data_IF_458002207097
#
_entry.id   IF_458002207097
#
_cell.length_a   1.000
_cell.length_b   1.000
_cell.length_c   1.000
_cell.angle_alpha   90.00
_cell.angle_beta   90.00
_cell.angle_gamma   90.00
#
_symmetry.space_group_name_H-M   'P 1'
#
loop_
_entity.id
_entity.type
_entity.pdbx_description
1 polymer ?
#
# COMPACT_ATOMS: atom_id res chain seq x y z
N UNK A 1 -8.12 -24.95 24.08
CA UNK A 1 -7.51 -25.70 22.71
C UNK A 1 -7.76 -24.69 21.72
N UNK A 2 -6.16 -24.13 21.36
CA UNK A 2 -5.67 -23.31 20.21
C UNK A 2 -6.03 -23.89 19.30
N UNK A 3 -6.03 -23.01 18.05
CA UNK A 3 -5.93 -23.63 16.77
C UNK A 3 -4.68 -22.42 16.09
N UNK A 4 -3.81 -23.54 15.75
CA UNK A 4 -2.54 -23.13 15.04
C UNK A 4 -1.99 -22.66 13.63
N UNK A 5 -2.67 -21.35 13.81
CA UNK A 5 -2.38 -21.35 11.91
C UNK A 5 -1.01 -20.78 11.51
N UNK A 6 -0.89 -21.79 10.29
CA UNK A 6 0.47 -21.28 9.11
C UNK A 6 0.51 -21.12 7.86
N UNK A 7 0.62 -19.95 7.53
CA UNK A 7 0.66 -19.74 6.12
C UNK A 7 2.33 -19.37 5.37
N UNK A 8 2.44 -20.41 4.33
CA UNK A 8 3.62 -19.75 3.57
C UNK A 8 3.53 -19.01 2.19
N UNK A 9 4.27 -18.07 1.68
CA UNK A 9 4.09 -17.63 0.80
C UNK A 9 5.63 -17.01 -0.06
N UNK A 10 5.59 -17.46 -0.91
CA UNK A 10 6.75 -17.37 -1.99
C UNK A 10 6.39 -15.94 -2.73
N UNK A 11 6.99 -14.79 -2.77
CA UNK A 11 6.64 -13.54 -2.90
C UNK A 11 7.93 -12.96 -4.11
N UNK A 12 7.68 -12.64 -5.46
CA UNK A 12 8.16 -11.93 -6.03
C UNK A 12 8.16 -10.34 -5.78
N UNK A 13 9.47 -9.62 -5.61
CA UNK A 13 9.64 -8.24 -5.19
C UNK A 13 9.98 -7.35 -6.44
N UNK A 14 9.58 -6.53 -6.53
CA UNK A 14 10.30 -5.33 -7.84
C UNK A 14 10.68 -4.16 -7.27
N UNK A 15 11.41 -3.58 -7.44
CA UNK A 15 11.91 -2.15 -7.07
C UNK A 15 11.81 -1.03 -8.32
N UNK A 16 10.96 -0.06 -8.01
CA UNK A 16 10.63 0.74 -8.88
C UNK A 16 11.38 2.53 -8.35
N UNK A 17 12.49 2.62 -9.14
CA UNK A 17 13.05 3.59 -8.58
C UNK A 17 12.56 5.00 -9.89
N UNK A 18 13.11 6.24 -9.35
CA UNK A 18 12.68 7.41 -10.31
C UNK A 18 11.16 7.83 -10.47
N UNK A 19 10.95 7.46 -9.45
CA UNK A 19 8.82 7.94 -9.92
C UNK A 19 8.09 7.11 -9.12
N UNK A 20 8.65 5.94 -8.52
CA UNK A 20 7.81 4.77 -8.10
C UNK A 20 6.62 4.04 -9.34
N UNK A 21 6.16 3.52 -8.93
CA UNK A 21 5.13 2.42 -9.66
C UNK A 21 4.55 3.06 -10.55
N UNK A 22 4.32 2.95 -11.78
CA UNK A 22 3.66 3.93 -12.76
C UNK A 22 1.75 3.73 -11.99
N UNK A 23 1.00 4.58 -11.86
CA UNK A 23 -0.30 5.05 -11.41
C UNK A 23 -1.30 4.00 -12.41
N UNK A 24 -0.89 3.41 -13.75
CA UNK A 24 -1.51 2.80 -14.29
C UNK A 24 -1.87 1.44 -13.95
N UNK A 25 -0.99 0.98 -13.00
CA UNK A 25 -0.92 -0.07 -12.44
C UNK A 25 -1.57 0.15 -10.79
N UNK A 26 -1.73 1.04 -10.23
CA UNK A 26 -2.48 0.61 -9.10
C UNK A 26 -3.45 0.76 -9.07
N UNK A 27 -4.84 0.44 -7.69
CA UNK A 27 -5.83 1.54 -8.06
C UNK A 27 -6.14 2.40 -8.02
N UNK A 28 -7.12 2.67 -8.30
CA UNK A 28 -7.72 4.01 -8.44
C UNK A 28 -7.55 4.57 -6.75
N UNK A 29 -7.54 5.99 -6.62
CA UNK A 29 -7.38 6.59 -5.02
C UNK A 29 -8.80 6.89 -4.77
N UNK A 30 -9.14 6.33 -3.55
CA UNK A 30 -10.94 6.50 -3.55
C UNK A 30 -10.97 7.79 -2.96
N UNK A 31 -12.62 8.14 -3.96
CA UNK A 31 -12.69 9.51 -4.11
C UNK A 31 -13.10 10.04 -2.56
N UNK A 32 -12.77 9.47 -1.46
CA UNK A 32 -12.96 10.23 0.37
C UNK A 32 -11.38 10.00 0.29
N UNK A 33 -10.63 10.38 -0.28
CA UNK A 33 -9.07 10.66 -0.39
C UNK A 33 -8.58 11.53 -0.72
N UNK A 34 -9.90 12.51 -1.81
CA UNK A 34 -9.58 13.79 -2.62
C UNK A 34 -9.98 14.94 -2.01
N UNK A 35 -10.34 15.05 -0.73
CA UNK A 35 -10.86 16.11 -0.05
C UNK A 35 -10.01 17.29 0.50
N UNK A 36 -10.41 18.69 -0.47
CA UNK A 36 -10.75 19.18 0.07
C UNK A 36 -9.38 20.76 -0.60
N UNK A 37 -9.71 21.02 -2.13
CA UNK A 37 -9.32 22.35 -2.64
C UNK A 37 -10.41 23.10 -2.91
N UNK A 38 -10.74 24.29 -2.32
CA UNK A 38 -11.83 25.28 -2.77
C UNK A 38 -11.72 26.18 -3.27
N UNK A 39 -11.75 26.37 -4.34
CA UNK A 39 -12.54 27.62 -5.59
C UNK A 39 -12.43 27.80 -6.64
N UNK A 40 -13.89 27.75 -7.34
CA UNK A 40 -14.87 28.00 -7.14
C UNK A 40 -15.73 28.53 -8.53
N UNK A 41 -16.94 28.66 -8.63
CA UNK A 41 -18.18 29.37 -9.74
C UNK A 41 -18.87 28.72 -10.34
N UNK A 42 -20.20 28.56 -9.77
CA UNK A 42 -21.55 28.75 -10.46
C UNK A 42 -22.20 28.05 -11.60
N UNK A 43 -22.99 27.40 -11.00
CA UNK A 43 -24.39 27.19 -11.63
C UNK A 43 -24.81 25.98 -12.82
N UNK A 44 -25.75 24.54 -12.40
CA UNK A 44 -26.35 24.41 -13.68
C UNK A 44 -26.85 23.16 -12.59
N UNK A 45 -28.29 23.08 -12.28
CA UNK A 45 -29.31 22.40 -11.69
C UNK A 45 -29.32 20.89 -12.55
N UNK A 46 -28.57 19.68 -11.68
CA UNK A 46 -29.70 18.56 -12.37
C UNK A 46 -29.38 17.70 -10.87
N UNK A 47 -30.68 17.39 -10.39
CA UNK A 47 -30.69 16.32 -9.34
C UNK A 47 -30.70 15.21 -10.63
N UNK A 48 -29.66 13.88 -10.42
CA UNK A 48 -29.52 13.34 -11.34
C UNK A 48 -28.98 11.99 -10.11
N UNK A 49 -29.41 11.17 -9.41
CA UNK A 49 -29.24 9.68 -9.04
C UNK A 49 -28.43 8.98 -10.21
N UNK A 50 -27.28 9.18 -10.42
CA UNK A 50 -26.60 8.11 -11.53
C UNK A 50 -26.45 6.76 -10.32
N UNK A 51 -27.59 5.74 -10.70
CA UNK A 51 -27.17 4.61 -10.78
C UNK A 51 -26.66 4.54 -11.48
N UNK A 52 -24.96 4.11 -11.05
CA UNK A 52 -23.84 3.95 -11.92
C UNK A 52 -24.51 2.00 -11.77
N UNK A 53 -23.94 0.74 -13.16
CA UNK A 53 -24.61 -0.14 -13.43
C UNK A 53 -23.17 -0.66 -12.28
N UNK A 54 -23.17 -2.13 -11.64
CA UNK A 54 -22.22 -2.37 -10.53
C UNK A 54 -21.21 -3.26 -11.46
N UNK A 55 -19.71 -2.46 -11.56
CA UNK A 55 -19.11 -3.03 -12.24
C UNK A 55 -18.94 -5.03 -13.08
N UNK A 56 -18.96 -4.94 -14.32
CA UNK A 56 -18.89 -6.04 -14.58
C UNK A 56 -18.14 -6.67 -14.04
N UNK A 57 -18.32 -8.14 -13.68
CA UNK A 57 -17.37 -9.37 -13.16
C UNK A 57 -15.68 -9.42 -13.96
N UNK A 58 -15.76 -9.26 -15.24
CA UNK A 58 -14.43 -8.81 -16.26
C UNK A 58 -13.98 -7.28 -15.61
N UNK A 59 -14.26 -6.62 -14.77
CA UNK A 59 -13.63 -5.36 -14.78
C UNK A 59 -13.06 -5.36 -13.09
N UNK A 60 -14.15 -6.23 -12.28
CA UNK A 60 -13.86 -6.01 -11.30
C UNK A 60 -12.33 -7.22 -10.88
N UNK A 61 -12.10 -8.15 -11.67
CA UNK A 61 -11.27 -9.05 -12.39
C UNK A 61 -9.57 -8.08 -12.77
N UNK A 62 -10.11 -7.43 -13.41
CA UNK A 62 -8.81 -6.30 -13.99
C UNK A 62 -8.58 -5.31 -12.67
N UNK A 63 -9.44 -5.01 -11.73
CA UNK A 63 -8.95 -4.23 -10.54
C UNK A 63 -8.11 -4.91 -9.47
N UNK A 64 -8.81 -6.15 -9.30
CA UNK A 64 -8.23 -6.85 -8.30
C UNK A 64 -6.95 -7.53 -8.88
N UNK A 65 -6.23 -7.56 -9.97
CA UNK A 65 -4.75 -7.47 -10.56
C UNK A 65 -4.02 -6.28 -10.00
N UNK A 66 -4.26 -5.11 -9.82
CA UNK A 66 -3.85 -3.87 -9.50
C UNK A 66 -3.24 -3.67 -8.29
N UNK A 67 -2.12 -2.78 -8.41
CA UNK A 67 -1.29 -2.30 -7.15
C UNK A 67 -2.11 -1.78 -5.82
N UNK A 68 -2.81 -2.01 -4.61
CA UNK A 68 -3.25 -0.85 -3.89
C UNK A 68 -2.80 0.29 -3.61
N UNK A 69 -3.69 0.88 -3.72
CA UNK A 69 -2.92 2.43 -3.49
C UNK A 69 -2.37 2.99 -1.81
N UNK A 70 -1.51 3.51 -1.78
CA UNK A 70 -0.69 3.78 -0.22
C UNK A 70 -1.80 5.06 0.06
N UNK A 71 -2.62 4.61 0.61
CA UNK A 71 -3.55 6.19 1.03
C UNK A 71 -2.49 7.28 2.28
N UNK A 72 -1.65 6.62 2.58
CA UNK A 72 -0.73 7.80 3.43
C UNK A 72 0.43 8.61 2.55
N UNK A 73 0.56 8.23 1.40
CA UNK A 73 0.94 8.85 0.46
C UNK A 73 0.90 10.24 0.37
N UNK A 74 1.76 10.69 0.03
CA UNK A 74 1.69 12.88 0.32
C UNK A 74 2.25 12.83 -1.46
N UNK A 75 1.03 14.00 -1.89
CA UNK A 75 0.74 14.16 -3.77
C UNK A 75 2.20 15.35 -3.67
N UNK A 76 2.31 15.01 -4.51
CA UNK A 76 3.73 15.56 -5.32
C UNK A 76 5.17 15.47 -4.44
N UNK A 77 5.32 14.41 -4.05
CA UNK A 77 6.38 14.29 -3.50
C UNK A 77 7.27 13.12 -4.46
N UNK A 78 8.46 13.33 -4.59
CA UNK A 78 9.10 11.81 -5.14
C UNK A 78 9.12 10.85 -4.32
N UNK A 79 8.47 9.84 -5.59
CA UNK A 79 8.52 8.42 -4.69
C UNK A 79 9.69 7.05 -5.06
N UNK A 80 9.94 6.64 -4.20
CA UNK A 80 10.46 5.31 -4.59
C UNK A 80 9.70 3.85 -3.95
N UNK A 81 9.17 3.35 -5.26
CA UNK A 81 8.63 2.30 -4.89
C UNK A 81 9.19 0.26 -4.60
N UNK A 82 8.66 -0.47 -3.34
CA UNK A 82 9.32 -1.81 -3.76
C UNK A 82 7.24 -2.50 -3.96
N UNK A 83 7.28 -3.35 -5.24
CA UNK A 83 6.29 -4.00 -4.89
C UNK A 83 6.85 -5.22 -4.87
N UNK A 84 5.34 -6.09 -4.32
CA UNK A 84 5.75 -7.74 -4.10
C UNK A 84 3.92 -8.17 -4.89
N UNK A 85 4.36 -9.51 -4.81
CA UNK A 85 3.31 -10.25 -5.38
C UNK A 85 3.29 -11.45 -4.89
N UNK A 86 1.97 -12.47 -4.95
CA UNK A 86 2.32 -13.94 -4.79
C UNK A 86 2.58 -14.32 -5.92
N UNK A 87 3.65 -15.60 -6.17
CA UNK A 87 4.26 -16.55 -6.83
C UNK A 87 3.61 -18.01 -6.54
N UNK A 88 3.37 -17.99 -4.96
CA UNK A 88 2.56 -19.35 -4.92
C UNK A 88 2.54 -19.29 -3.37
N UNK A 89 1.61 -19.76 -2.56
CA UNK A 89 1.26 -19.70 -1.65
C UNK A 89 -0.23 -20.08 -1.36
N UNK A 90 0.15 -19.72 0.26
CA UNK A 90 -1.37 -20.49 0.84
C UNK A 90 -2.70 -19.16 0.77
N UNK A 91 -3.02 -18.04 -0.34
CA UNK A 91 -3.66 -17.25 -0.25
C UNK A 91 -4.07 -17.17 -2.03
N UNK A 92 -5.02 -17.08 -2.15
CA UNK A 92 -5.52 -16.65 -3.62
C UNK A 92 -4.86 -15.51 -3.93
N UNK A 93 -4.68 -14.31 -3.66
CA UNK A 93 -3.71 -13.19 -3.72
C UNK A 93 -3.31 -12.75 -2.79
N UNK A 94 -2.00 -12.27 -2.69
CA UNK A 94 -0.87 -11.42 -1.53
C UNK A 94 -0.09 -10.66 -2.38
N UNK A 95 -0.62 -9.08 -2.68
CA UNK A 95 -0.09 -8.35 -3.22
C UNK A 95 0.26 -6.77 -2.22
N UNK A 96 1.05 -5.93 -2.53
CA UNK A 96 1.58 -5.13 -2.40
C UNK A 96 2.70 -4.29 -2.71
N UNK A 97 2.66 -2.87 -1.60
CA UNK A 97 3.32 -1.49 -2.55
C UNK A 97 4.21 -1.17 -1.00
N UNK A 98 5.24 -0.94 -0.87
CA UNK A 98 5.70 -0.09 -0.10
C UNK A 98 6.08 1.24 -0.59
N UNK A 99 6.10 2.09 -0.18
CA UNK A 99 6.24 3.88 -0.86
C UNK A 99 7.27 4.30 0.03
N UNK A 100 7.99 4.71 -0.45
CA UNK A 100 9.01 5.66 0.81
C UNK A 100 8.97 6.95 -0.16
N UNK A 101 8.94 7.74 0.50
CA UNK A 101 8.66 9.21 0.19
C UNK A 101 9.41 10.21 1.07
N UNK A 102 10.35 11.29 0.58
CA UNK A 102 10.86 11.98 1.29
C UNK A 102 10.21 13.32 2.23
N UNK A 103 9.87 13.27 3.23
CA UNK A 103 8.94 14.35 3.25
C UNK A 103 10.35 15.67 4.02
N UNK A 104 11.31 15.48 4.14
CA UNK A 104 12.36 16.26 4.58
C UNK A 104 13.63 15.82 4.75
N UNK A 105 14.39 16.79 4.96
CA UNK A 105 16.19 16.67 4.93
C UNK A 105 16.47 15.36 5.52
N UNK A 106 15.95 14.87 6.86
CA UNK A 106 16.60 13.59 7.12
C UNK A 106 15.17 12.38 7.81
N UNK A 107 14.05 13.11 6.91
CA UNK A 107 13.07 11.94 7.48
C UNK A 107 12.40 11.58 5.74
N UNK A 108 11.79 10.30 5.86
CA UNK A 108 11.09 9.64 5.20
C UNK A 108 9.95 8.71 5.37
N UNK A 109 9.24 8.89 5.10
CA UNK A 109 7.78 8.81 5.26
C UNK A 109 7.37 7.10 4.37
N UNK A 110 7.42 6.28 5.44
CA UNK A 110 6.96 4.60 4.61
C UNK A 110 6.02 4.66 5.04
N UNK A 111 4.92 4.21 3.32
CA UNK A 111 3.38 3.74 3.23
C UNK A 111 3.72 2.13 2.80
N UNK A 112 2.26 1.50 3.32
CA UNK A 112 2.39 0.32 3.23
C UNK A 112 0.50 0.11 2.83
N UNK A 113 0.89 -0.39 1.60
CA UNK A 113 -0.53 -0.77 1.04
C UNK A 113 -0.45 -2.62 0.78
N UNK A 114 -1.60 -3.02 1.49
CA UNK A 114 -1.87 -4.90 1.18
C UNK A 114 -2.95 -4.87 0.85
N UNK A 115 -3.55 -5.36 -0.32
CA UNK A 115 -4.27 -6.69 -1.27
C UNK A 115 -4.25 -7.99 -0.28
N UNK A 116 -5.11 -8.97 0.09
CA UNK A 116 -4.99 -9.99 0.91
C UNK A 116 -6.08 -10.88 0.32
N UNK A 117 -6.11 -11.59 -0.87
CA UNK A 117 -7.84 -12.28 -0.52
C UNK A 117 -7.20 -13.81 -0.25
N UNK A 118 -7.91 -14.65 0.77
CA UNK A 118 -7.76 -15.94 1.54
C UNK A 118 -8.26 -16.44 0.29
N UNK A 119 -8.06 -18.24 1.15
CA UNK A 119 -8.98 -19.19 -0.10
C UNK A 119 -10.23 -19.55 0.70
N UNK A 120 -11.21 -19.89 -0.02
CA UNK A 120 -12.63 -19.98 0.49
C UNK A 120 -12.92 -20.93 1.83
N UNK A 121 -11.27 -21.56 1.95
CA UNK A 121 -11.42 -22.78 3.12
C UNK A 121 -10.90 -21.94 4.50
N UNK A 122 -10.61 -20.65 4.18
CA UNK A 122 -9.72 -20.06 5.14
C UNK A 122 -10.67 -19.04 5.92
N UNK A 123 -11.03 -18.92 7.37
CA UNK A 123 -12.03 -17.84 7.65
C UNK A 123 -10.88 -16.51 7.82
N UNK A 124 -11.54 -15.49 7.21
CA UNK A 124 -10.84 -13.57 7.38
C UNK A 124 -10.47 -13.94 8.35
N UNK A 125 -10.97 -13.84 9.55
CA UNK A 125 -11.49 -13.46 11.04
C UNK A 125 -10.02 -14.03 11.74
N UNK A 126 -9.26 -15.17 10.99
CA UNK A 126 -8.00 -15.64 11.71
C UNK A 126 -6.63 -15.42 11.08
N UNK A 127 -7.04 -15.31 9.49
CA UNK A 127 -5.67 -14.39 9.22
C UNK A 127 -5.78 -12.53 9.09
N UNK A 128 -6.92 -11.70 9.06
CA UNK A 128 -7.42 -10.49 9.11
C UNK A 128 -5.93 -9.84 10.21
N UNK A 129 -6.23 -10.61 11.67
CA UNK A 129 -5.82 -9.41 12.54
C UNK A 129 -4.06 -9.60 12.76
N UNK A 130 -3.39 -10.44 12.33
CA UNK A 130 -2.65 -11.51 12.35
C UNK A 130 -1.67 -10.63 11.26
N UNK A 131 -2.15 -10.67 10.13
CA UNK A 131 -1.65 -9.67 9.23
C UNK A 131 -1.50 -8.21 9.41
N UNK A 132 -2.40 -7.53 9.65
CA UNK A 132 -2.55 -6.67 10.21
C UNK A 132 -1.73 -6.04 11.49
N UNK A 133 -1.16 -6.89 12.51
CA UNK A 133 -0.45 -6.72 13.08
C UNK A 133 1.19 -6.86 12.87
N UNK A 134 0.98 -8.24 12.41
CA UNK A 134 2.88 -8.15 11.12
C UNK A 134 3.21 -7.37 10.12
N UNK A 135 1.79 -6.51 9.84
CA UNK A 135 2.73 -5.22 8.76
C UNK A 135 3.18 -4.07 9.86
N UNK A 136 2.25 -3.63 10.97
CA UNK A 136 3.11 -2.94 12.04
C UNK A 136 4.12 -3.13 12.27
N UNK A 137 4.29 -4.46 13.15
CA UNK A 137 5.76 -4.90 13.28
C UNK A 137 6.83 -4.68 12.09
N UNK A 138 6.63 -5.27 11.26
CA UNK A 138 7.38 -4.81 9.93
C UNK A 138 8.29 -3.46 10.00
N UNK A 139 6.80 -2.83 9.44
CA UNK A 139 6.79 -1.16 9.59
C UNK A 139 8.08 -0.23 10.77
N UNK A 140 7.30 -0.61 11.82
CA UNK A 140 8.30 -0.79 13.21
C UNK A 140 9.49 -1.15 13.06
N UNK A 141 10.17 -2.34 12.65
CA UNK A 141 11.16 -3.10 12.62
C UNK A 141 12.16 -2.20 11.82
N UNK A 142 11.40 -1.75 10.38
CA UNK A 142 11.91 -1.07 9.40
C UNK A 142 12.27 0.30 9.67
N UNK A 143 11.77 1.09 10.55
CA UNK A 143 11.85 2.30 10.97
C UNK A 143 12.83 2.17 12.03
N UNK A 144 13.02 1.77 12.89
CA UNK A 144 13.70 1.45 13.90
C UNK A 144 15.12 1.33 13.52
N UNK A 145 15.70 0.20 12.35
CA UNK A 145 16.69 -0.04 11.89
C UNK A 145 17.28 0.95 10.74
N UNK A 146 16.41 1.68 9.92
CA UNK A 146 16.69 2.83 9.32
C UNK A 146 17.24 4.21 10.10
N UNK A 147 16.57 4.42 11.32
CA UNK A 147 16.90 5.34 12.26
C UNK A 147 18.38 5.08 12.98
N UNK A 148 18.65 3.83 13.02
CA UNK A 148 20.20 3.14 13.77
C UNK A 148 21.22 3.49 12.98
N UNK A 149 20.95 3.14 11.23
CA UNK A 149 21.52 3.47 10.79
C UNK A 149 22.04 4.86 9.95
N UNK A 150 21.03 5.73 10.22
CA UNK A 150 21.18 7.16 10.03
C UNK A 150 21.99 7.50 11.17
N UNK A 151 21.69 7.33 12.72
CA UNK A 151 22.85 7.69 13.57
C UNK A 151 24.20 7.28 13.49
N UNK A 152 24.68 6.51 12.63
CA UNK A 152 25.62 5.54 12.45
C UNK A 152 26.47 6.08 11.52
N UNK A 153 25.68 6.25 10.53
CA UNK A 153 26.19 7.60 9.51
C UNK A 153 26.89 8.91 9.97
N UNK A 154 25.94 9.14 10.34
CA UNK A 154 26.41 10.83 11.02
C UNK A 154 27.53 10.57 12.25
N UNK A 155 27.37 10.06 13.07
CA UNK A 155 29.52 9.79 13.77
C UNK A 155 30.29 9.76 12.95
N UNK A 156 30.01 8.78 11.63
CA UNK A 156 31.07 8.65 10.97
C UNK A 156 31.45 9.68 10.05
N UNK A 157 30.31 10.16 9.70
CA UNK A 157 30.86 11.87 9.05
C UNK A 157 31.40 12.62 10.22
N UNK A 158 31.14 12.81 11.04
CA UNK A 158 31.58 13.78 12.72
C UNK A 158 32.70 13.23 12.74
N UNK A 159 33.50 11.84 12.59
CA UNK A 159 35.04 11.24 13.15
C UNK A 159 36.20 11.63 12.07
N UNK A 160 35.21 12.32 10.78
CA UNK A 160 36.20 12.38 9.68
C UNK A 160 36.79 14.07 9.37
#
# INVERSE_FOLDING_TARGET
MGVKFSAAVTLRCCEHQNGGLPEALMTPVPAAALGASSSGGSSGSASGSVDLPPPSGSELASVEALFPFPLTSVPGVSSSDITFELVEGDFQAFRGIWRMQQTGDSSTLLSYALFVKPQAWLPVALIQGRIENEVVRNLEAVGKYAEAQFKLKEQQVAQQ
#
